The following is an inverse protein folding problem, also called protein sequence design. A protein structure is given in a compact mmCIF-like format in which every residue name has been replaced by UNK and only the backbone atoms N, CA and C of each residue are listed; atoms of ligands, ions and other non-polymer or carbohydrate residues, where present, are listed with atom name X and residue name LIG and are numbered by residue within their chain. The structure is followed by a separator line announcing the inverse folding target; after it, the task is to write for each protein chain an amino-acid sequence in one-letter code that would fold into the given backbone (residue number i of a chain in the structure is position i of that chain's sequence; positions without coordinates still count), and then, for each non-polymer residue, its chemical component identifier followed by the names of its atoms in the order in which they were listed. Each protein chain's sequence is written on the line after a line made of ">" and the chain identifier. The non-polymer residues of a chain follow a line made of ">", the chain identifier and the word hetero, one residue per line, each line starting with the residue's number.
data_IF_222518335913
#
_entry.id   IF_222518335913
#
_cell.length_a   1.000
_cell.length_b   1.000
_cell.length_c   1.000
_cell.angle_alpha   90.00
_cell.angle_beta   90.00
_cell.angle_gamma   90.00
#
_symmetry.space_group_name_H-M   'P 1'
#
loop_
_entity.id
_entity.type
_entity.pdbx_description
1 polymer ?
#
# COMPACT_ATOMS: atom_id res chain seq x y z
N UNK A 1 4.38 5.75 -15.21
CA UNK A 1 6.09 5.34 -14.95
C UNK A 1 5.83 3.76 -14.73
N UNK A 2 6.55 3.05 -15.77
CA UNK A 2 5.75 1.59 -15.87
C UNK A 2 6.93 1.06 -14.64
N UNK A 3 6.04 0.05 -13.93
CA UNK A 3 6.34 -0.56 -12.73
C UNK A 3 7.15 -1.61 -13.30
N UNK A 4 8.91 -2.16 -12.55
CA UNK A 4 9.61 -3.00 -13.16
C UNK A 4 9.86 -3.14 -11.66
N UNK A 5 10.14 -2.64 -10.23
CA UNK A 5 10.14 -3.74 -9.34
C UNK A 5 8.91 -3.27 -8.22
N UNK A 6 8.55 -4.96 -7.70
CA UNK A 6 7.80 -4.81 -6.73
C UNK A 6 7.80 -5.51 -5.53
N UNK A 7 8.00 -4.85 -4.15
CA UNK A 7 8.47 -5.20 -2.97
C UNK A 7 7.06 -6.02 -2.50
N UNK A 8 7.43 -6.90 -2.11
CA UNK A 8 6.36 -7.47 -0.91
C UNK A 8 7.22 -8.14 -0.27
N UNK A 9 6.61 -7.86 1.25
CA UNK A 9 6.70 -7.64 2.71
C UNK A 9 6.04 -9.14 3.37
N UNK A 10 6.67 -10.19 3.65
CA UNK A 10 6.03 -11.25 4.56
C UNK A 10 6.31 -11.23 5.82
N UNK A 11 5.45 -11.61 6.76
CA UNK A 11 5.80 -12.32 8.15
C UNK A 11 6.09 -13.54 7.83
N UNK A 12 7.09 -14.10 8.96
CA UNK A 12 7.33 -15.80 8.47
C UNK A 12 6.19 -16.64 9.01
N UNK A 13 5.51 -16.42 10.13
CA UNK A 13 4.17 -16.75 10.07
C UNK A 13 3.15 -16.98 9.25
N UNK A 14 2.96 -16.75 8.16
CA UNK A 14 1.90 -16.04 6.97
C UNK A 14 2.18 -17.04 6.24
N UNK A 15 1.12 -17.99 5.56
CA UNK A 15 1.26 -18.26 4.25
C UNK A 15 1.89 -17.83 3.22
N UNK A 16 1.76 -19.04 1.81
CA UNK A 16 2.19 -18.20 0.64
C UNK A 16 1.46 -17.65 0.14
N UNK A 17 -0.15 -17.27 0.08
CA UNK A 17 -1.53 -16.62 -0.84
C UNK A 17 -0.39 -15.09 -0.91
N UNK A 18 0.08 -13.90 -0.11
CA UNK A 18 0.43 -12.78 -0.59
C UNK A 18 2.01 -12.79 -1.70
N UNK A 19 2.35 -14.06 -1.84
CA UNK A 19 3.18 -14.12 -2.33
C UNK A 19 3.11 -14.65 -3.42
N UNK A 20 2.23 -15.54 -3.77
CA UNK A 20 1.56 -16.00 -5.46
C UNK A 20 0.92 -15.02 -5.81
N UNK A 21 -0.24 -14.21 -5.06
CA UNK A 21 0.07 -12.92 -5.54
C UNK A 21 0.76 -12.17 -6.12
N UNK A 22 2.01 -12.00 -5.55
CA UNK A 22 2.87 -11.13 -5.68
C UNK A 22 3.82 -11.26 -6.94
N UNK A 23 3.99 -12.39 -7.02
CA UNK A 23 4.73 -13.69 -8.29
C UNK A 23 3.54 -13.45 -9.59
N UNK A 24 2.34 -13.21 -9.55
CA UNK A 24 1.11 -13.21 -10.59
C UNK A 24 1.35 -11.86 -10.87
N UNK A 25 1.34 -10.58 -10.21
CA UNK A 25 1.56 -9.42 -10.47
C UNK A 25 2.64 -8.70 -11.31
N UNK A 26 3.81 -9.63 -10.49
CA UNK A 26 5.38 -9.46 -11.12
C UNK A 26 4.99 -9.47 -12.66
N UNK A 27 5.00 -11.39 -13.04
CA UNK A 27 4.46 -11.95 -14.14
C UNK A 27 3.83 -11.24 -15.26
N UNK A 28 2.62 -10.69 -15.13
CA UNK A 28 1.51 -9.96 -15.42
C UNK A 28 2.58 -8.44 -16.24
N UNK A 29 3.20 -7.88 -15.57
CA UNK A 29 3.88 -6.63 -15.66
C UNK A 29 5.46 -7.06 -16.37
N UNK A 30 6.21 -8.03 -16.00
CA UNK A 30 7.38 -7.89 -16.40
C UNK A 30 8.17 -7.51 -15.45
N UNK A 31 7.74 -7.16 -13.92
CA UNK A 31 8.52 -6.61 -13.33
C UNK A 31 9.62 -7.63 -12.49
N UNK A 32 10.81 -7.25 -11.66
CA UNK A 32 11.25 -7.95 -10.56
C UNK A 32 10.62 -7.80 -9.43
N UNK A 33 9.92 -9.14 -8.39
CA UNK A 33 10.08 -8.88 -7.40
C UNK A 33 11.10 -8.92 -6.03
N UNK A 34 11.00 -8.08 -5.47
CA UNK A 34 11.82 -7.72 -3.99
C UNK A 34 11.20 -8.58 -3.21
N UNK A 35 11.47 -9.77 -2.53
CA UNK A 35 11.03 -10.17 -1.40
C UNK A 35 11.41 -10.00 -0.25
N UNK A 36 11.04 -9.34 0.79
CA UNK A 36 11.68 -9.45 2.38
C UNK A 36 10.71 -10.39 3.59
N UNK A 37 11.38 -10.93 3.95
CA UNK A 37 10.70 -11.74 4.61
C UNK A 37 11.01 -11.32 6.23
N UNK A 38 10.03 -11.27 6.87
CA UNK A 38 10.35 -9.97 7.99
C UNK A 38 9.88 -11.30 9.43
N UNK A 39 10.84 -11.23 10.44
CA UNK A 39 10.42 -11.37 11.91
C UNK A 39 10.39 -10.23 12.84
N UNK A 40 9.30 -9.68 13.79
CA UNK A 40 9.59 -9.20 14.71
C UNK A 40 9.90 -9.53 16.06
N UNK A 41 11.33 -9.28 16.23
CA UNK A 41 11.91 -9.83 17.73
C UNK A 41 11.31 -8.99 18.78
N UNK A 42 11.06 -10.12 19.38
CA UNK A 42 11.21 -9.20 21.16
C UNK A 42 11.78 -8.77 21.53
N UNK A 43 11.99 -7.60 22.27
CA UNK A 43 13.56 -6.89 22.73
C UNK A 43 14.00 -7.81 23.96
N UNK A 44 15.41 -8.24 24.16
CA UNK A 44 16.05 -8.97 25.32
C UNK A 44 15.35 -7.90 26.53
N UNK A 45 14.89 -8.95 27.77
CA UNK A 45 14.58 -8.67 28.56
C UNK A 45 16.12 -8.15 29.93
N UNK A 46 16.10 -7.11 29.85
CA UNK A 46 17.59 -6.85 30.80
C UNK A 46 18.02 -5.38 29.80
N UNK A 47 17.79 -4.31 30.80
CA UNK A 47 18.16 -2.83 29.31
C UNK A 47 20.27 -3.01 29.86
N UNK A 48 20.50 -2.12 29.18
CA UNK A 48 21.64 -1.07 28.71
C UNK A 48 22.72 -1.72 30.31
N UNK A 49 22.95 -2.82 29.45
CA UNK A 49 24.81 -3.22 30.27
C UNK A 49 24.14 -4.54 31.33
N UNK A 50 22.65 -5.42 31.19
CA UNK A 50 22.63 -6.19 32.15
C UNK A 50 22.71 -7.78 31.24
N UNK A 51 23.20 -8.54 31.95
CA UNK A 51 23.69 -9.84 31.20
C UNK A 51 22.57 -10.72 30.19
N UNK A 52 22.21 -10.98 29.45
CA UNK A 52 21.37 -11.03 28.80
C UNK A 52 20.74 -12.84 28.54
N UNK A 53 19.49 -12.97 29.20
CA UNK A 53 19.27 -14.09 29.46
C UNK A 53 19.22 -15.46 28.70
N UNK A 54 20.05 -16.44 28.60
CA UNK A 54 19.63 -17.34 28.45
C UNK A 54 18.65 -17.70 27.84
N UNK A 55 17.53 -17.85 28.04
CA UNK A 55 16.27 -17.54 27.11
C UNK A 55 16.33 -17.26 25.91
N UNK A 56 16.59 -16.03 26.23
CA UNK A 56 16.12 -14.72 25.12
C UNK A 56 17.08 -15.74 23.95
N UNK A 57 18.12 -15.74 24.31
CA UNK A 57 18.90 -15.94 23.25
C UNK A 57 18.54 -17.51 22.63
N UNK A 58 18.44 -18.10 23.46
CA UNK A 58 17.66 -19.78 22.46
C UNK A 58 16.69 -19.29 22.03
N UNK A 59 15.63 -18.59 22.40
CA UNK A 59 14.43 -17.72 21.64
C UNK A 59 14.86 -17.14 20.16
N UNK A 60 15.68 -16.74 20.24
CA UNK A 60 16.10 -15.23 19.26
C UNK A 60 17.24 -16.30 17.64
N UNK A 61 17.75 -17.56 18.58
CA UNK A 61 18.25 -18.69 17.79
C UNK A 61 16.78 -19.33 17.08
N UNK A 62 16.18 -20.03 17.81
CA UNK A 62 14.81 -20.46 17.34
C UNK A 62 14.04 -19.65 15.99
N UNK A 63 13.81 -18.41 16.49
CA UNK A 63 13.50 -17.40 15.42
C UNK A 63 14.17 -17.01 14.24
N UNK A 64 15.65 -17.21 14.47
CA UNK A 64 16.20 -16.77 13.41
C UNK A 64 16.05 -18.54 12.51
N UNK A 65 15.99 -19.57 13.11
CA UNK A 65 15.99 -20.74 12.27
C UNK A 65 15.08 -20.84 11.55
N UNK A 66 13.62 -19.99 12.40
CA UNK A 66 12.02 -20.05 11.70
C UNK A 66 12.35 -19.35 9.72
N UNK A 67 13.12 -18.37 10.59
CA UNK A 67 13.57 -17.35 9.23
C UNK A 67 14.13 -17.63 8.12
N UNK A 68 14.83 -18.83 8.12
CA UNK A 68 16.17 -19.49 7.43
C UNK A 68 15.01 -20.54 6.22
N UNK A 69 13.97 -20.74 7.33
CA UNK A 69 13.37 -22.01 7.04
C UNK A 69 12.34 -21.33 5.85
N UNK A 70 11.98 -20.42 6.21
CA UNK A 70 11.01 -19.69 5.66
C UNK A 70 11.01 -18.81 4.17
N UNK A 71 12.60 -18.35 4.34
CA UNK A 71 13.75 -17.56 3.23
C UNK A 71 13.98 -18.43 2.48
N UNK A 72 14.28 -20.18 2.57
CA UNK A 72 14.33 -21.51 1.68
C UNK A 72 13.11 -21.78 0.87
N UNK A 73 11.92 -21.72 1.86
CA UNK A 73 10.77 -22.13 1.24
C UNK A 73 10.24 -21.00 0.01
N UNK A 74 10.39 -20.07 0.24
CA UNK A 74 10.35 -18.72 -0.09
C UNK A 74 11.02 -18.76 -1.97
N UNK A 75 12.19 -18.77 -1.38
CA UNK A 75 12.93 -19.43 -2.66
C UNK A 75 12.84 -20.44 -3.63
N UNK A 76 12.53 -21.06 -3.05
CA UNK A 76 12.41 -22.69 -3.83
C UNK A 76 10.48 -22.22 -4.82
N UNK A 77 9.91 -21.46 -4.28
CA UNK A 77 8.59 -21.05 -4.57
C UNK A 77 8.96 -20.10 -6.31
N UNK A 78 9.80 -19.20 -5.76
CA UNK A 78 10.15 -18.15 -6.68
C UNK A 78 10.85 -18.71 -7.88
N UNK A 79 11.68 -19.24 -7.85
CA UNK A 79 12.91 -20.33 -8.86
C UNK A 79 11.93 -21.08 -9.62
N UNK A 80 10.74 -21.43 -9.00
CA UNK A 80 9.09 -22.29 -9.75
C UNK A 80 8.88 -21.00 -11.05
N UNK A 81 8.70 -19.73 -10.68
CA UNK A 81 7.55 -19.11 -11.10
C UNK A 81 8.64 -18.47 -12.35
N UNK A 82 9.66 -18.75 -12.78
CA UNK A 82 10.47 -17.90 -13.85
C UNK A 82 10.41 -16.11 -14.08
N UNK A 83 9.83 -15.27 -12.81
CA UNK A 83 10.30 -14.12 -12.79
C UNK A 83 12.13 -13.70 -12.41
N UNK A 84 12.13 -12.57 -12.61
CA UNK A 84 13.30 -11.82 -12.02
C UNK A 84 13.05 -12.12 -10.04
N UNK A 85 13.91 -11.91 -9.50
CA UNK A 85 13.32 -11.92 -7.98
C UNK A 85 14.66 -11.84 -7.51
N UNK A 86 14.67 -11.43 -5.65
CA UNK A 86 15.99 -11.52 -5.18
C UNK A 86 15.11 -11.59 -3.23
N UNK A 87 15.82 -12.11 -2.38
CA UNK A 87 14.66 -12.99 -1.34
C UNK A 87 15.97 -12.23 -0.34
N UNK A 88 15.39 -11.13 0.15
CA UNK A 88 16.06 -10.86 1.74
C UNK A 88 15.37 -11.30 3.37
N UNK A 89 16.26 -11.01 4.24
CA UNK A 89 15.31 -11.46 5.58
C UNK A 89 15.64 -10.26 6.70
N UNK A 90 14.89 -9.92 7.21
CA UNK A 90 14.71 -8.60 8.62
C UNK A 90 14.56 -9.35 9.54
N UNK A 91 15.17 -9.68 10.47
CA UNK A 91 15.31 -9.81 11.78
C UNK A 91 15.23 -8.67 12.64
N UNK A 92 14.01 -7.85 13.15
CA UNK A 92 14.30 -6.43 13.92
C UNK A 92 13.69 -6.44 15.26
N UNK A 93 13.32 -5.36 15.50
CA UNK A 93 12.45 -4.92 16.99
C UNK A 93 10.94 -4.28 16.28
N UNK A 94 10.06 -4.17 17.19
CA UNK A 94 8.99 -3.73 15.92
C UNK A 94 8.92 -1.84 16.08
N UNK A 95 10.52 -1.39 17.41
CA UNK A 95 10.23 0.17 16.92
C UNK A 95 11.85 0.03 15.80
N UNK A 96 11.92 -0.32 14.99
CA UNK A 96 12.71 -0.56 14.31
C UNK A 96 12.23 -0.46 12.70
N UNK A 97 11.57 -1.55 12.70
CA UNK A 97 10.61 -2.25 11.91
C UNK A 97 10.75 -1.35 10.33
N UNK A 98 9.63 0.09 10.79
CA UNK A 98 9.14 0.80 9.91
C UNK A 98 10.38 1.61 9.40
N UNK A 99 11.07 1.81 9.76
CA UNK A 99 12.52 2.45 9.14
C UNK A 99 13.06 1.27 8.39
N UNK A 100 13.78 0.39 8.47
CA UNK A 100 14.22 -0.77 8.26
C UNK A 100 13.71 -1.14 6.63
N UNK A 101 12.00 -2.09 6.55
CA UNK A 101 11.27 -1.90 5.64
C UNK A 101 11.05 -0.61 4.57
N UNK A 102 10.85 0.74 5.08
CA UNK A 102 11.39 1.90 4.25
C UNK A 102 12.01 1.71 3.64
N UNK A 103 13.89 1.57 3.79
CA UNK A 103 14.63 1.36 3.35
C UNK A 103 15.02 0.20 1.95
N UNK A 104 14.19 -0.38 1.90
CA UNK A 104 14.18 -1.48 1.30
C UNK A 104 12.92 -1.02 0.27
N UNK A 105 11.52 -0.22 0.73
CA UNK A 105 10.92 -0.35 0.13
C UNK A 105 11.38 1.42 -1.07
N UNK A 106 12.04 2.52 -0.31
CA UNK A 106 12.87 3.33 -1.34
C UNK A 106 13.37 3.21 -2.39
N UNK A 107 13.97 1.87 -3.18
CA UNK A 107 14.43 1.29 -4.24
C UNK A 107 13.43 0.22 -4.96
N UNK A 108 11.82 0.50 -4.97
CA UNK A 108 11.08 0.21 -5.31
C UNK A 108 10.29 0.85 -6.18
N UNK A 109 9.33 0.32 -7.22
CA UNK A 109 8.73 1.30 -7.64
C UNK A 109 6.79 1.17 -7.24
N UNK A 110 6.82 0.38 -6.61
CA UNK A 110 5.69 -0.25 -5.48
C UNK A 110 5.31 -1.12 -4.65
N UNK A 111 5.47 -1.31 -3.60
CA UNK A 111 5.14 -1.85 -2.57
C UNK A 111 3.95 -2.92 -2.66
N UNK A 112 3.49 -4.24 -2.73
CA UNK A 112 2.39 -4.97 -2.49
C UNK A 112 1.80 -5.08 -0.92
N UNK A 113 1.10 -4.91 -0.96
CA UNK A 113 0.20 -5.64 0.81
C UNK A 113 -0.63 -6.63 0.49
N UNK A 114 -0.74 -7.78 0.88
CA UNK A 114 -1.86 -8.60 0.46
C UNK A 114 -2.72 -8.82 1.73
N UNK A 115 -3.86 -9.28 1.31
CA UNK A 115 -4.84 -9.83 2.18
C UNK A 115 -4.59 -10.28 3.45
N UNK A 116 -3.70 -11.84 3.09
CA UNK A 116 -2.95 -12.04 4.68
C UNK A 116 -1.97 -11.24 5.32
N UNK A 117 -1.70 -10.36 4.74
CA UNK A 117 -0.89 -9.36 5.77
C UNK A 117 -1.80 -8.74 6.47
N UNK A 118 -2.53 -7.67 5.62
CA UNK A 118 -3.63 -7.17 6.18
C UNK A 118 -4.22 -7.42 7.18
N UNK A 119 -4.52 -8.58 7.62
CA UNK A 119 -5.44 -9.29 8.98
C UNK A 119 -4.22 -10.11 9.83
N UNK A 120 -2.90 -9.61 9.82
CA UNK A 120 -2.03 -9.74 11.05
C UNK A 120 -2.06 -8.18 11.69
N UNK A 121 -2.32 -7.90 12.83
CA UNK A 121 -2.51 -6.56 13.53
C UNK A 121 -0.85 -6.32 13.79
N UNK A 122 0.23 -7.24 14.54
CA UNK A 122 1.31 -7.12 14.48
C UNK A 122 1.96 -6.42 13.63
N UNK A 123 2.03 -6.79 12.37
CA UNK A 123 3.32 -6.90 11.19
C UNK A 123 2.50 -5.34 10.13
N UNK A 124 1.32 -5.39 10.09
CA UNK A 124 0.45 -4.30 9.30
C UNK A 124 1.15 -2.98 9.35
N UNK A 125 1.19 -2.56 10.58
CA UNK A 125 1.04 -1.04 10.70
C UNK A 125 2.79 -0.98 10.59
N UNK A 126 3.54 -1.45 11.02
CA UNK A 126 5.05 -1.50 10.51
C UNK A 126 5.44 -1.39 9.38
N UNK A 127 4.60 -2.46 8.44
CA UNK A 127 4.78 -1.96 7.00
C UNK A 127 3.95 -0.88 6.04
N UNK A 128 3.42 -1.16 6.88
CA UNK A 128 2.24 0.22 6.19
C UNK A 128 3.09 1.58 6.56
N UNK A 129 3.34 1.57 7.54
CA UNK A 129 4.16 3.03 7.88
C UNK A 129 5.41 2.88 7.24
N UNK A 130 6.40 1.87 7.49
CA UNK A 130 7.60 2.18 6.02
C UNK A 130 8.02 2.11 4.82
N UNK A 131 6.96 1.13 4.59
CA UNK A 131 6.20 1.67 2.84
C UNK A 131 5.80 2.77 2.37
N UNK A 132 4.58 3.68 3.59
CA UNK A 132 4.26 4.94 3.27
C UNK A 132 4.75 6.18 3.80
N UNK A 133 5.44 5.86 4.78
CA UNK A 133 5.89 7.31 5.54
C UNK A 133 7.53 7.24 4.85
N UNK A 134 8.28 6.09 5.32
CA UNK A 134 9.50 6.27 4.90
C UNK A 134 10.33 5.85 3.01
N UNK A 135 9.25 5.71 2.25
CA UNK A 135 9.60 5.63 1.23
C UNK A 135 8.50 6.19 0.54
N UNK A 136 9.00 7.09 -1.18
CA UNK A 136 8.49 7.83 -2.06
C UNK A 136 7.65 6.94 -2.76
N UNK A 137 7.74 5.38 -2.93
CA UNK A 137 7.13 4.67 -3.62
C UNK A 137 5.35 4.31 -3.19
N UNK A 138 4.37 4.43 -4.20
CA UNK A 138 3.21 3.98 -3.57
C UNK A 138 3.22 2.71 -3.10
N UNK A 139 2.17 2.38 -2.60
CA UNK A 139 1.80 1.28 -2.07
C UNK A 139 0.66 0.69 -2.48
N UNK A 140 0.27 -0.54 -2.68
CA UNK A 140 -0.56 -1.27 -3.58
C UNK A 140 -1.40 -2.72 -2.55
N UNK A 141 -2.44 -1.98 -1.75
CA UNK A 141 -3.44 -2.91 -1.16
C UNK A 141 -3.69 -4.21 -1.61
N UNK A 142 -4.07 -5.08 -1.85
CA UNK A 142 -5.33 -6.23 -2.60
C UNK A 142 -6.04 -6.40 -0.58
N UNK A 143 -7.21 -6.56 -1.28
CA UNK A 143 -8.05 -7.37 0.11
C UNK A 143 -8.54 -8.54 -0.27
N UNK A 144 -8.60 -9.40 0.08
CA UNK A 144 -8.68 -10.69 0.55
C UNK A 144 -10.03 -11.28 -0.13
N UNK A 145 -9.77 -12.17 -1.01
CA UNK A 145 -10.55 -12.27 -2.36
C UNK A 145 -10.65 -11.78 -3.80
N UNK A 146 -9.50 -10.80 -3.37
CA UNK A 146 -9.17 -10.06 -5.07
C UNK A 146 -8.13 -10.32 -5.25
N UNK A 147 -7.97 -10.44 -6.82
CA UNK A 147 -6.92 -10.46 -7.36
C UNK A 147 -5.75 -8.86 -7.64
N UNK A 148 -4.62 -9.56 -7.65
CA UNK A 148 -3.75 -8.14 -7.53
C UNK A 148 -3.86 -8.00 -9.68
N UNK A 149 -3.92 -6.58 -9.80
CA UNK A 149 -4.13 -6.57 -11.29
C UNK A 149 -3.66 -4.60 -11.13
N UNK A 150 -2.74 -4.47 -12.08
CA UNK A 150 -2.26 -3.04 -11.89
C UNK A 150 -2.91 -2.51 -13.77
N UNK A 151 -3.83 -3.35 -14.22
CA UNK A 151 -4.52 -3.22 -15.18
C UNK A 151 -6.22 -3.04 -15.34
N UNK A 152 -6.55 -1.93 -14.06
CA UNK A 152 -7.76 -1.59 -13.83
C UNK A 152 -8.61 -1.05 -15.23
N UNK A 153 -10.26 -1.65 -15.81
CA UNK A 153 -10.74 -1.32 -16.26
C UNK A 153 -11.39 0.29 -15.73
N UNK A 154 -11.73 0.13 -14.35
CA UNK A 154 -12.38 1.37 -13.87
C UNK A 154 -11.72 1.68 -12.56
N UNK A 155 -11.38 2.95 -12.54
CA UNK A 155 -10.64 3.42 -11.80
C UNK A 155 -10.99 4.62 -11.09
N UNK A 156 -11.19 4.23 -9.80
CA UNK A 156 -11.83 5.90 -8.76
C UNK A 156 -10.61 6.48 -8.17
N UNK A 157 -10.70 7.94 -8.38
CA UNK A 157 -9.33 8.54 -8.10
C UNK A 157 -10.87 9.60 -6.80
N UNK A 158 -10.06 8.84 -5.58
CA UNK A 158 -10.22 10.21 -4.19
C UNK A 158 -9.42 11.56 -4.45
N UNK A 159 -10.48 12.67 -4.54
CA UNK A 159 -9.47 13.75 -4.68
C UNK A 159 -9.95 14.87 -3.64
N UNK A 160 -8.89 15.37 -2.82
CA UNK A 160 -9.09 16.36 -1.78
C UNK A 160 -8.19 17.68 -2.49
N UNK A 161 -8.48 17.76 -4.15
CA UNK A 161 -7.33 19.15 -4.28
C UNK A 161 -5.77 19.01 -3.70
N UNK A 162 -5.17 18.69 -2.88
CA UNK A 162 -3.92 18.41 -2.04
C UNK A 162 -2.86 17.97 -2.92
N UNK A 163 -1.34 18.05 -2.54
CA UNK A 163 0.20 17.51 -2.95
C UNK A 163 -0.12 16.00 -2.86
N UNK A 164 -0.74 15.39 -1.97
CA UNK A 164 -0.92 13.92 -1.86
C UNK A 164 -1.54 13.06 -2.61
N UNK A 165 -2.68 13.64 -3.19
CA UNK A 165 -3.71 12.89 -4.12
C UNK A 165 -3.03 13.70 -5.66
N UNK A 166 -2.56 14.73 -5.92
CA UNK A 166 -1.80 15.23 -6.71
C UNK A 166 -0.79 13.96 -7.13
N UNK A 167 0.63 13.57 -5.88
CA UNK A 167 1.15 12.57 -6.00
C UNK A 167 0.70 11.07 -6.53
N UNK A 168 -0.18 10.90 -5.48
CA UNK A 168 -1.30 9.41 -6.10
C UNK A 168 -1.55 9.42 -7.45
N UNK A 169 -2.40 10.96 -8.57
CA UNK A 169 -2.37 10.53 -9.35
C UNK A 169 -1.20 10.10 -10.77
N UNK A 170 -0.34 10.91 -10.06
CA UNK A 170 0.97 10.86 -10.74
C UNK A 170 1.36 9.55 -10.83
N UNK A 171 1.63 9.06 -9.65
CA UNK A 171 1.95 7.49 -9.64
C UNK A 171 1.67 6.45 -10.12
N UNK A 172 -0.20 6.51 -10.20
CA UNK A 172 -0.89 5.99 -10.54
C UNK A 172 -1.34 6.26 -12.64
N UNK A 173 -0.33 6.75 -12.86
CA UNK A 173 -0.80 7.26 -14.22
C UNK A 173 -0.78 6.40 -15.73
N UNK A 174 0.01 5.30 -15.23
CA UNK A 174 -0.08 4.02 -15.85
C UNK A 174 -1.60 3.51 -16.19
N UNK A 175 -1.79 3.32 -15.11
CA UNK A 175 -3.02 2.88 -14.85
C UNK A 175 -4.14 3.32 -15.37
N UNK A 176 -4.05 4.62 -14.96
CA UNK A 176 -5.25 6.00 -15.20
C UNK A 176 -5.18 5.63 -17.20
N UNK A 177 -3.97 6.01 -17.45
CA UNK A 177 -4.48 5.89 -19.23
C UNK A 177 -4.75 4.30 -19.53
N UNK A 178 -4.22 3.69 -19.26
CA UNK A 178 -4.68 1.83 -19.55
C UNK A 178 -6.33 1.93 -18.90
N UNK A 179 -7.01 2.90 -18.77
CA UNK A 179 -8.48 2.27 -17.71
C UNK A 179 -9.49 2.56 -18.74
N UNK A 180 -10.34 2.35 -19.08
CA UNK A 180 -11.66 2.25 -19.97
C UNK A 180 -12.29 3.81 -19.26
N UNK A 181 -12.70 3.82 -18.10
CA UNK A 181 -13.27 5.03 -17.36
C UNK A 181 -12.61 5.35 -16.21
N UNK A 182 -12.36 6.73 -16.07
CA UNK A 182 -11.45 7.45 -14.64
C UNK A 182 -12.49 8.34 -14.37
N UNK A 183 -13.27 8.08 -12.91
CA UNK A 183 -13.88 9.07 -12.02
C UNK A 183 -13.19 9.40 -11.43
N UNK A 184 -12.83 10.93 -11.33
CA UNK A 184 -12.63 11.73 -10.21
C UNK A 184 -13.63 11.93 -8.93
N UNK A 185 -13.72 11.28 -7.67
CA UNK A 185 -14.58 11.77 -6.76
C UNK A 185 -14.18 12.38 -5.80
N UNK A 186 -15.31 13.72 -5.72
CA UNK A 186 -14.89 14.65 -4.82
C UNK A 186 -15.78 14.61 -3.82
N UNK A 187 -15.88 14.66 -2.05
CA UNK A 187 -16.70 14.21 -1.59
C UNK A 187 -16.69 15.69 -0.14
N UNK A 188 -17.89 16.41 -0.49
CA UNK A 188 -17.95 17.43 0.00
C UNK A 188 -16.94 18.86 0.14
N UNK A 189 -16.78 18.94 -1.60
CA UNK A 189 -16.24 20.11 -1.75
C UNK A 189 -16.31 21.41 -0.86
N UNK A 190 -15.64 22.17 -0.68
CA UNK A 190 -15.69 23.69 -0.53
C UNK A 190 -15.50 24.39 -1.45
N UNK A 191 -15.91 25.23 -2.62
CA UNK A 191 -15.58 25.75 -4.29
C UNK A 191 -15.16 26.81 -3.66
N UNK A 192 -13.64 26.83 -3.92
CA UNK A 192 -12.98 28.25 -3.37
C UNK A 192 -11.71 28.64 -4.36
N UNK A 193 -11.45 29.97 -5.03
CA UNK A 193 -9.99 30.11 -5.56
C UNK A 193 -9.04 29.39 -4.87
N UNK A 194 -8.50 29.24 -3.62
CA UNK A 194 -7.61 29.15 -3.20
C UNK A 194 -7.30 27.46 -3.01
N UNK A 195 -8.40 26.70 -3.50
CA UNK A 195 -8.92 26.07 -2.91
C UNK A 195 -9.30 24.71 -4.14
N UNK A 196 -10.61 24.60 -4.72
CA UNK A 196 -10.85 23.61 -5.11
C UNK A 196 -11.57 24.21 -6.91
N UNK A 197 -11.52 25.90 -6.96
CA UNK A 197 -11.38 26.30 -8.04
C UNK A 197 -12.97 26.73 -8.13
N UNK A 198 -13.32 27.74 -9.27
CA UNK A 198 -14.80 27.61 -9.18
C UNK A 198 -15.99 26.24 -9.45
N UNK A 199 -15.12 25.87 -10.02
CA UNK A 199 -15.58 24.26 -10.37
C UNK A 199 -14.50 23.15 -10.15
N UNK A 200 -14.91 22.73 -8.34
CA UNK A 200 -14.03 21.25 -8.19
C UNK A 200 -13.96 20.13 -8.96
N UNK A 201 -12.34 19.94 -9.22
CA UNK A 201 -12.06 19.18 -10.00
C UNK A 201 -12.12 18.78 -11.66
N UNK A 202 -12.22 20.24 -11.75
CA UNK A 202 -11.63 20.72 -13.33
C UNK A 202 -10.40 21.10 -13.97
N UNK A 203 -9.64 21.04 -12.70
CA UNK A 203 -8.01 21.12 -13.06
C UNK A 203 -7.57 19.77 -12.90
N UNK A 204 -7.62 18.83 -12.53
CA UNK A 204 -7.24 17.29 -12.03
C UNK A 204 -7.52 17.01 -13.61
N UNK A 205 -9.14 17.00 -13.87
CA UNK A 205 -10.02 16.22 -15.17
C UNK A 205 -8.87 17.44 -16.22
N UNK A 206 -8.92 17.95 -16.60
CA UNK A 206 -8.06 18.96 -17.78
C UNK A 206 -6.36 18.39 -17.44
N UNK A 207 -5.73 18.18 -16.68
CA UNK A 207 -4.71 17.60 -16.64
C UNK A 207 -4.23 16.43 -16.56
N UNK A 208 -5.45 15.24 -16.31
CA UNK A 208 -5.74 13.84 -16.96
C UNK A 208 -6.12 13.70 -18.28
N UNK A 209 -7.25 14.62 -18.69
CA UNK A 209 -7.11 14.25 -19.79
C UNK A 209 -5.98 15.03 -21.28
N UNK A 210 -4.99 15.62 -20.89
CA UNK A 210 -4.10 16.53 -21.58
C UNK A 210 -3.12 14.87 -21.34
N UNK A 211 -3.45 13.91 -20.86
CA UNK A 211 -2.54 12.67 -20.62
C UNK A 211 -3.55 11.29 -21.44
N UNK A 212 -4.41 11.64 -22.23
CA UNK A 212 -5.58 10.97 -23.07
C UNK A 212 -6.05 10.12 -22.23
N UNK A 213 -6.50 10.31 -20.33
CA UNK A 213 -7.56 9.87 -19.96
C UNK A 213 -9.07 10.13 -20.14
N UNK A 214 -9.73 9.10 -19.65
CA UNK A 214 -11.02 9.55 -20.30
C UNK A 214 -11.66 9.47 -18.95
N UNK A 215 -11.88 10.49 -18.50
CA UNK A 215 -11.97 11.28 -17.10
C UNK A 215 -13.21 11.99 -16.91
N UNK A 216 -14.33 11.17 -15.80
CA UNK A 216 -15.06 12.08 -15.17
C UNK A 216 -15.18 12.61 -14.12
N UNK A 217 -15.50 13.49 -13.36
CA UNK A 217 -15.78 14.26 -12.42
C UNK A 217 -16.84 14.18 -11.76
N UNK A 218 -17.40 13.25 -10.52
CA UNK A 218 -18.38 13.47 -9.21
C UNK A 218 -17.75 14.24 -8.04
N UNK A 219 -19.01 14.36 -7.74
CA UNK A 219 -19.10 15.75 -6.87
C UNK A 219 -20.08 15.10 -5.67
N UNK A 220 -19.68 14.32 -4.60
CA UNK A 220 -20.57 13.42 -3.76
C UNK A 220 -21.02 14.43 -2.33
N UNK A 221 -21.68 14.12 -2.33
CA UNK A 221 -22.51 14.73 -0.59
C UNK A 221 -22.19 13.73 0.70
N UNK A 222 -21.53 14.15 1.29
CA UNK A 222 -21.05 12.87 2.39
C UNK A 222 -22.60 12.55 3.51
N UNK A 223 -24.13 13.26 3.24
CA UNK A 223 -25.04 13.48 3.80
C UNK A 223 -24.69 12.50 5.80
N UNK A 224 -23.92 13.15 6.12
CA UNK A 224 -23.15 13.14 7.32
C UNK A 224 -22.34 11.87 7.26
N UNK A 225 -22.06 11.25 6.56
CA UNK A 225 -21.13 9.58 6.68
C UNK A 225 -20.16 10.11 6.58
N UNK A 226 -19.21 8.85 6.80
CA UNK A 226 -17.78 9.13 6.73
C UNK A 226 -17.42 9.58 5.70
N UNK A 227 -16.18 10.21 4.80
CA UNK A 227 -15.42 10.42 3.81
C UNK A 227 -15.58 8.92 3.07
N UNK A 228 -14.98 8.37 4.08
CA UNK A 228 -14.20 7.16 3.52
C UNK A 228 -15.38 5.66 3.38
N UNK A 229 -16.31 5.91 4.03
CA UNK A 229 -17.73 5.22 3.46
C UNK A 229 -18.71 5.83 2.39
N UNK A 230 -18.37 7.16 1.81
CA UNK A 230 -19.05 7.74 0.38
C UNK A 230 -17.89 7.06 -0.66
N UNK A 231 -16.78 6.97 -0.65
CA UNK A 231 -15.65 6.84 -1.13
C UNK A 231 -15.86 5.11 -1.71
N UNK A 232 -16.41 4.44 -0.62
CA UNK A 232 -16.55 2.60 -1.10
C UNK A 232 -17.79 2.69 -1.75
N UNK A 233 -18.82 2.93 -1.04
CA UNK A 233 -20.12 2.74 -1.65
C UNK A 233 -19.69 3.76 -3.01
N UNK A 234 -19.34 4.76 -3.39
CA UNK A 234 -19.11 4.75 -4.83
C UNK A 234 -18.54 4.17 -5.82
N UNK A 235 -17.19 4.01 -5.83
CA UNK A 235 -16.59 2.80 -5.77
C UNK A 235 -17.52 1.20 -6.06
N UNK A 236 -17.84 0.90 -5.46
CA UNK A 236 -18.87 -0.05 -6.11
C UNK A 236 -20.09 0.01 -6.82
N UNK A 237 -20.86 1.26 -6.73
CA UNK A 237 -21.49 2.04 -7.65
C UNK A 237 -21.14 1.93 -9.02
N UNK A 238 -19.97 2.18 -9.09
CA UNK A 238 -19.48 2.57 -10.53
C UNK A 238 -18.96 1.56 -10.95
N UNK A 239 -18.51 0.20 -10.05
CA UNK A 239 -17.74 -0.85 -10.48
C UNK A 239 -16.59 -0.70 -10.71
N UNK A 240 -15.88 0.35 -9.57
CA UNK A 240 -14.34 0.66 -9.76
C UNK A 240 -13.82 -0.87 -9.67
N UNK A 241 -12.68 -1.29 -10.29
CA UNK A 241 -11.30 -2.15 -9.93
C UNK A 241 -10.48 -1.87 -9.09
N UNK A 242 -10.16 -0.47 -8.93
CA UNK A 242 -9.06 0.20 -7.99
C UNK A 242 -9.61 1.87 -7.53
N UNK A 243 -9.03 1.64 -6.51
CA UNK A 243 -8.89 3.18 -5.60
C UNK A 243 -7.45 3.89 -5.63
N UNK A 244 -7.54 4.89 -6.70
CA UNK A 244 -6.39 5.94 -6.47
C UNK A 244 -6.44 7.05 -5.24
N UNK A 245 -5.67 6.89 -4.12
CA UNK A 245 -5.79 8.22 -3.03
C UNK A 245 -4.42 8.38 -2.60
N UNK A 246 -4.80 10.05 -2.41
CA UNK A 246 -3.51 10.30 -1.28
C UNK A 246 -3.27 9.51 0.13
N UNK A 247 -2.42 10.14 0.71
CA UNK A 247 -2.23 9.35 2.07
C UNK A 247 -1.95 10.71 2.70
N UNK A 248 -2.51 10.58 4.41
CA UNK A 248 -2.44 12.06 5.34
C UNK A 248 -1.82 13.09 5.08
N UNK A 249 -2.58 13.98 3.81
CA UNK A 249 -2.61 15.24 3.81
C UNK A 249 -2.54 16.32 4.22
N UNK A 250 -3.04 16.21 6.05
CA UNK A 250 -3.25 16.94 6.79
C UNK A 250 -2.31 16.64 7.59
N UNK A 251 -1.49 18.20 8.24
CA UNK A 251 -0.80 18.28 8.96
C UNK A 251 -0.62 17.01 9.73
N UNK A 252 0.80 16.49 10.15
CA UNK A 252 1.28 15.19 11.16
C UNK A 252 0.79 15.58 12.35
N UNK A 253 -0.31 14.66 12.65
CA UNK A 253 -0.43 14.61 14.17
C UNK A 253 -0.37 12.73 14.19
N UNK A 254 0.84 12.72 14.30
CA UNK A 254 1.26 11.27 14.81
C UNK A 254 0.91 10.90 16.28
N UNK A 255 -0.52 10.98 17.16
CA UNK A 255 -1.04 10.93 17.98
C UNK A 255 -2.21 11.04 18.42
N UNK A 256 -2.97 11.46 17.32
CA UNK A 256 -4.70 11.97 17.71
C UNK A 256 -5.70 11.50 17.01
N UNK A 257 -5.58 11.22 15.84
CA UNK A 257 -6.90 10.65 15.10
C UNK A 257 -7.37 9.28 14.84
N UNK A 258 -8.40 9.07 15.71
CA UNK A 258 -9.05 8.16 15.85
C UNK A 258 -10.15 8.48 14.66
N UNK A 259 -9.99 7.69 13.67
CA UNK A 259 -10.51 7.85 12.19
C UNK A 259 -10.15 8.93 11.07
N UNK A 260 -9.29 8.40 10.41
CA UNK A 260 -8.94 9.34 9.12
C UNK A 260 -9.39 8.43 8.20
N UNK A 261 -10.05 9.08 6.93
CA UNK A 261 -10.02 8.37 5.56
C UNK A 261 -8.96 7.43 5.39
N UNK A 262 -8.01 7.25 5.46
CA UNK A 262 -6.72 6.98 5.30
C UNK A 262 -6.83 5.44 6.02
N UNK A 263 -6.75 5.86 7.02
CA UNK A 263 -6.57 4.44 8.15
C UNK A 263 -7.73 3.77 7.92
N UNK A 264 -9.49 4.06 7.83
CA UNK A 264 -10.45 3.35 7.14
C UNK A 264 -10.30 2.95 6.23
N UNK A 265 -9.74 3.45 5.08
CA UNK A 265 -9.49 3.11 3.85
C UNK A 265 -8.45 1.48 4.03
N UNK A 266 -7.26 1.66 4.66
CA UNK A 266 -6.20 0.79 4.82
C UNK A 266 -6.88 -0.37 5.58
N UNK A 267 -8.18 -0.42 6.95
CA UNK A 267 -8.87 -1.32 7.22
C UNK A 267 -9.77 -1.43 6.66
N UNK A 268 -10.53 -1.63 5.95
CA UNK A 268 -11.72 -1.69 5.24
C UNK A 268 -11.66 -1.45 3.88
N UNK A 269 -10.45 -1.65 2.94
CA UNK A 269 -10.61 -1.41 1.38
C UNK A 269 -11.56 -2.58 0.54
N UNK A 270 -12.73 -2.20 -0.51
CA UNK A 270 -13.85 -3.00 -0.83
C UNK A 270 -13.44 -3.75 -1.60
N UNK A 271 -12.01 -3.71 -2.33
CA UNK A 271 -11.33 -3.16 -3.65
C UNK A 271 -9.76 -2.85 -3.81
N UNK A 272 -8.85 -2.95 -4.31
CA UNK A 272 -7.78 -2.46 -4.75
C UNK A 272 -7.41 -1.11 -4.58
N UNK A 273 -6.87 -0.86 -3.49
CA UNK A 273 -6.37 0.91 -3.01
C UNK A 273 -4.64 0.65 -3.47
N UNK A 274 -4.09 1.76 -4.49
CA UNK A 274 -2.74 2.17 -4.42
C UNK A 274 -2.80 3.75 -3.86
N UNK A 275 -1.77 3.51 -3.13
CA UNK A 275 -1.93 5.21 -2.24
C UNK A 275 -0.41 5.46 -2.25
N UNK A 276 -0.31 6.85 -2.12
CA UNK A 276 1.02 7.30 -1.70
C UNK A 276 0.82 8.72 -0.89
N UNK A 277 1.97 9.28 -0.50
CA UNK A 277 2.41 10.46 0.16
C UNK A 277 3.10 11.37 -0.71
#
# INVERSE_FOLDING_TARGET
>A
MQVKTILSVIGVDQNDDDLRSAIELCSAVEAHLSVLITVLAIPPIGGNGEVVSTVWVEEREREMEVLDRKVASAKTLLQSSGISFDVDSLFTESGWADNEIGERARYVDLTLIGGGLLAKDDMRWPILNGALFQSPSPIFVVPKGYSASLRPSTVLVAWDSRNEASQAVRAAMEQLTGAVNVCVAIVDPYASIRSNGEEPGADVAAFLARHGVRVSVDVLASGGRSVADVLRQHATDIGAELIVMGAYGHSRMREWIFGGVTRSMLETTPIPLLMTR
#
